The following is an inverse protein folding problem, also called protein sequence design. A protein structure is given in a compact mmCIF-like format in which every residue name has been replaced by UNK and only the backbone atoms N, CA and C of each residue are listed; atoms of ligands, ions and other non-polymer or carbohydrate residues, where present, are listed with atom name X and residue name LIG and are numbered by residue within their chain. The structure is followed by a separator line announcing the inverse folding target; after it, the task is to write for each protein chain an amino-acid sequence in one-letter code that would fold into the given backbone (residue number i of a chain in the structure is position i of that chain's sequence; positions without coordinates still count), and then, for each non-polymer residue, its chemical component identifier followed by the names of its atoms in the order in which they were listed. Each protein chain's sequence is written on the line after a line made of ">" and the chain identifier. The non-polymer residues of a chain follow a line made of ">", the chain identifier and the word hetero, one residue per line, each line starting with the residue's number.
data_IF_803464863655
#
_entry.id   IF_803464863655
#
_cell.length_a   1.000
_cell.length_b   1.000
_cell.length_c   1.000
_cell.angle_alpha   90.00
_cell.angle_beta   90.00
_cell.angle_gamma   90.00
#
_symmetry.space_group_name_H-M   'P 1'
#
loop_
_entity.id
_entity.type
_entity.pdbx_description
1 polymer ?
#
# COMPACT_ATOMS: atom_id res chain seq x y z
N UNK A 1 0.19 5.78 -11.66
CA UNK A 1 -1.25 5.19 -11.73
C UNK A 1 -1.63 6.02 -9.69
N UNK A 2 -3.28 6.10 -10.26
CA UNK A 2 -4.42 6.31 -9.24
C UNK A 2 -5.58 5.33 -8.71
N UNK A 3 -5.17 4.66 -7.86
CA UNK A 3 -6.64 3.93 -7.88
C UNK A 3 -7.84 4.45 -6.78
N UNK A 4 -8.79 4.26 -6.74
CA UNK A 4 -9.81 4.32 -5.82
C UNK A 4 -9.66 3.06 -4.35
N UNK A 5 -9.40 4.08 -3.31
CA UNK A 5 -9.88 2.98 -2.20
C UNK A 5 -11.22 3.05 -2.31
N UNK A 6 -12.09 1.78 -2.01
CA UNK A 6 -13.37 1.85 -1.55
C UNK A 6 -13.99 1.43 0.08
N UNK A 7 -15.00 1.35 0.65
CA UNK A 7 -15.28 0.88 1.83
C UNK A 7 -14.27 1.23 2.81
N UNK A 8 -13.97 2.16 2.71
CA UNK A 8 -12.41 2.53 3.95
C UNK A 8 -13.70 2.73 5.06
N UNK A 9 -13.55 2.38 5.89
CA UNK A 9 -13.56 2.59 7.48
C UNK A 9 -12.86 3.29 8.34
N UNK A 10 -12.78 4.14 9.56
CA UNK A 10 -12.04 4.71 10.11
C UNK A 10 -11.86 3.90 11.58
N UNK A 11 -11.02 2.76 10.38
CA UNK A 11 -9.78 1.90 11.62
C UNK A 11 -8.46 1.72 10.85
N UNK A 12 -7.29 1.02 11.95
CA UNK A 12 -6.20 1.31 11.61
C UNK A 12 -5.83 -0.50 10.43
N UNK A 13 -5.58 -0.01 9.06
CA UNK A 13 -5.17 -1.34 8.64
C UNK A 13 -3.69 -1.27 7.72
N UNK A 14 -3.79 -2.53 7.44
CA UNK A 14 -2.24 -2.73 6.66
C UNK A 14 -2.77 -2.93 5.29
N UNK A 15 -2.61 -1.80 4.52
CA UNK A 15 -2.50 -1.32 3.28
C UNK A 15 -1.14 -2.06 2.62
N UNK A 16 -1.50 -2.90 1.68
CA UNK A 16 -0.82 -4.11 0.81
C UNK A 16 -1.13 -4.06 -0.70
N UNK A 17 -0.28 -4.09 -1.18
CA UNK A 17 -0.49 -4.20 -3.08
C UNK A 17 0.16 -5.68 -3.49
N UNK A 18 -0.44 -6.51 -4.35
CA UNK A 18 -0.61 -7.40 -4.64
C UNK A 18 0.05 -7.41 -6.09
N UNK A 19 1.52 -7.60 -6.21
CA UNK A 19 1.96 -7.67 -7.53
C UNK A 19 2.39 -8.57 -8.54
N UNK A 20 2.09 -9.01 -9.97
CA UNK A 20 2.01 -9.86 -10.77
C UNK A 20 3.58 -10.00 -11.17
N UNK A 21 3.87 -11.09 -11.42
CA UNK A 21 5.57 -10.96 -12.20
C UNK A 21 4.62 -10.70 -13.92
N UNK A 22 5.81 -10.34 -14.47
CA UNK A 22 5.58 -9.85 -16.38
C UNK A 22 5.56 -11.56 -16.78
N UNK A 23 5.88 -12.69 -16.93
CA UNK A 23 5.80 -13.92 -17.18
C UNK A 23 4.38 -13.92 -17.02
N UNK A 24 3.65 -13.74 -16.53
CA UNK A 24 1.76 -13.63 -16.68
C UNK A 24 1.46 -13.23 -18.14
N UNK A 25 2.19 -12.15 -18.36
CA UNK A 25 1.66 -11.82 -19.58
C UNK A 25 2.24 -11.84 -21.70
N UNK A 26 3.25 -12.16 -20.95
CA UNK A 26 4.61 -12.64 -21.84
C UNK A 26 5.48 -13.31 -21.22
N UNK A 27 5.55 -15.19 -21.52
CA UNK A 27 6.16 -15.73 -21.06
C UNK A 27 7.88 -15.96 -21.27
N UNK A 28 7.87 -15.58 -22.58
CA UNK A 28 9.60 -14.92 -22.67
C UNK A 28 9.87 -14.06 -22.55
N UNK A 29 9.19 -12.88 -21.76
CA UNK A 29 10.09 -11.55 -21.56
C UNK A 29 10.94 -11.99 -20.20
N UNK A 30 12.36 -10.81 -20.02
CA UNK A 30 12.88 -10.77 -18.87
C UNK A 30 12.22 -11.00 -17.75
N UNK A 31 12.32 -12.07 -16.55
CA UNK A 31 11.74 -11.69 -15.46
C UNK A 31 12.55 -10.75 -14.64
N UNK A 32 12.60 -9.33 -14.89
CA UNK A 32 12.98 -8.22 -14.30
C UNK A 32 12.55 -7.75 -12.78
N UNK A 33 12.89 -7.13 -11.80
CA UNK A 33 11.97 -6.85 -10.38
C UNK A 33 11.31 -5.94 -10.86
N UNK A 34 10.46 -5.06 -9.88
CA UNK A 34 9.90 -3.60 -9.99
C UNK A 34 10.41 -2.98 -8.59
N UNK A 35 10.12 -1.62 -9.05
CA UNK A 35 11.00 -0.53 -8.04
C UNK A 35 9.87 0.57 -8.44
N UNK A 36 9.27 0.60 -7.51
CA UNK A 36 8.26 1.74 -6.94
C UNK A 36 7.99 2.42 -5.88
N UNK A 37 6.97 3.59 -6.27
CA UNK A 37 6.85 4.77 -4.73
C UNK A 37 5.53 4.28 -4.67
N UNK A 38 4.77 4.50 -3.45
CA UNK A 38 3.41 4.61 -3.15
C UNK A 38 2.89 5.59 -2.42
N UNK A 39 1.71 6.22 -2.76
CA UNK A 39 0.77 7.47 -1.53
C UNK A 39 -0.17 6.93 -1.55
N UNK A 40 -0.75 7.29 -0.46
CA UNK A 40 -2.34 7.29 -0.03
C UNK A 40 -2.45 8.94 0.47
N UNK A 41 -3.25 9.47 -0.85
CA UNK A 41 -4.00 10.40 -0.56
C UNK A 41 -5.03 9.87 0.00
N UNK A 42 -5.70 10.71 1.17
CA UNK A 42 -6.82 10.60 2.30
C UNK A 42 -7.59 12.42 2.43
N UNK A 43 -8.72 12.14 2.50
CA UNK A 43 -9.46 13.76 2.90
C UNK A 43 -9.33 13.52 4.35
N UNK A 44 -8.75 14.32 5.20
CA UNK A 44 -8.90 15.13 6.73
C UNK A 44 -10.43 15.25 7.09
N UNK A 45 -10.75 14.98 8.30
CA UNK A 45 -11.74 15.38 9.21
C UNK A 45 -11.95 17.41 8.83
N UNK A 46 -11.33 17.91 8.44
CA UNK A 46 -11.05 19.18 8.11
C UNK A 46 -11.78 19.33 6.24
N UNK A 47 -11.71 18.56 5.70
CA UNK A 47 -12.05 18.32 4.40
C UNK A 47 -10.95 18.67 3.67
N UNK A 48 -9.57 18.82 4.56
CA UNK A 48 -8.29 18.95 3.84
C UNK A 48 -8.00 17.90 2.74
N UNK A 49 -7.51 17.93 1.30
CA UNK A 49 -6.70 16.74 0.94
C UNK A 49 -5.08 16.79 1.46
N UNK A 50 -5.35 15.88 2.00
CA UNK A 50 -3.16 15.07 2.42
C UNK A 50 -3.27 13.67 1.76
N UNK A 51 -1.85 13.69 1.58
CA UNK A 51 -1.07 12.79 1.03
C UNK A 51 -0.47 11.87 1.95
N UNK A 52 -0.09 10.47 2.11
CA UNK A 52 0.93 9.74 3.20
C UNK A 52 1.36 8.97 1.90
N UNK A 53 2.86 9.50 2.19
CA UNK A 53 4.27 9.19 1.41
C UNK A 53 4.08 7.60 2.03
N UNK A 54 3.74 6.16 1.55
CA UNK A 54 4.19 5.24 2.08
C UNK A 54 5.67 4.77 1.87
N UNK A 55 5.92 4.52 3.36
CA UNK A 55 7.62 4.02 3.40
C UNK A 55 7.60 2.57 4.65
N UNK A 56 8.27 1.94 4.41
CA UNK A 56 8.78 0.96 5.26
C UNK A 56 10.13 1.85 5.88
N UNK A 57 10.56 0.82 7.32
CA UNK A 57 11.51 0.68 7.84
C UNK A 57 12.20 -0.36 7.55
N UNK A 58 13.65 -0.19 7.30
CA UNK A 58 14.20 -1.41 6.83
C UNK A 58 14.63 -2.36 8.28
N UNK A 59 15.42 -2.95 8.61
CA UNK A 59 16.13 -4.06 9.25
C UNK A 59 16.96 -2.89 10.12
N UNK A 60 17.68 -1.92 9.40
CA UNK A 60 18.62 -0.95 9.94
C UNK A 60 18.14 0.44 10.08
N UNK A 61 16.51 0.72 10.25
CA UNK A 61 16.34 2.01 10.62
C UNK A 61 16.40 2.58 9.75
N UNK A 62 16.18 2.63 8.51
CA UNK A 62 16.39 3.97 7.52
C UNK A 62 15.13 3.56 6.85
N UNK A 63 14.13 4.69 6.72
CA UNK A 63 13.44 4.88 5.93
C UNK A 63 12.94 4.78 4.77
N UNK A 64 13.18 3.88 3.83
CA UNK A 64 13.10 3.76 2.97
C UNK A 64 11.47 3.78 1.98
N UNK A 65 11.67 4.97 1.35
CA UNK A 65 10.41 5.28 0.74
C UNK A 65 9.99 4.49 -1.08
N UNK A 66 11.00 3.82 -1.42
CA UNK A 66 11.00 3.24 -2.75
C UNK A 66 10.76 1.80 -2.38
N UNK A 67 9.73 1.01 -2.64
CA UNK A 67 9.33 -0.23 -2.89
C UNK A 67 10.38 -1.22 -3.96
N UNK A 68 10.84 -2.23 -3.32
CA UNK A 68 11.39 -3.14 -4.27
C UNK A 68 10.96 -4.23 -4.22
N UNK A 69 10.61 -5.22 -5.19
CA UNK A 69 10.38 -6.59 -4.88
C UNK A 69 11.17 -7.56 -5.81
N UNK A 70 11.77 -8.49 -4.63
CA UNK A 70 12.65 -9.76 -4.68
C UNK A 70 12.36 -10.30 -5.49
N UNK A 71 11.28 -10.69 -5.98
CA UNK A 71 11.16 -12.14 -6.89
C UNK A 71 10.66 -11.22 -7.97
N UNK A 72 10.80 -11.22 -9.27
CA UNK A 72 10.50 -11.25 -10.48
C UNK A 72 9.68 -12.39 -11.52
N UNK A 73 9.78 -13.50 -10.72
CA UNK A 73 8.85 -14.92 -11.26
C UNK A 73 7.62 -15.24 -10.39
N UNK A 74 7.27 -14.58 -9.09
CA UNK A 74 6.58 -15.57 -8.37
C UNK A 74 5.86 -14.09 -8.16
N UNK A 75 3.85 -14.17 -7.40
CA UNK A 75 3.25 -13.24 -6.90
C UNK A 75 4.20 -12.54 -5.52
N UNK A 76 4.22 -11.22 -5.62
CA UNK A 76 4.42 -10.52 -4.54
C UNK A 76 3.61 -9.76 -3.63
N UNK A 77 3.68 -10.11 -2.46
CA UNK A 77 2.49 -9.07 -1.61
C UNK A 77 3.48 -8.13 -1.12
N UNK A 78 3.21 -6.39 -1.35
CA UNK A 78 3.63 -5.72 -0.77
C UNK A 78 3.22 -4.88 0.18
N UNK A 79 3.75 -4.99 1.82
CA UNK A 79 2.92 -4.10 2.62
C UNK A 79 3.51 -2.58 2.26
N UNK A 80 2.25 -1.62 2.18
CA UNK A 80 3.00 -0.30 1.66
C UNK A 80 2.79 0.74 2.86
N UNK A 81 1.97 0.25 3.42
CA UNK A 81 1.98 0.94 5.05
C UNK A 81 1.38 0.06 5.92
N UNK A 82 2.00 0.13 7.39
CA UNK A 82 1.71 -0.64 8.31
C UNK A 82 0.85 -0.07 9.66
N UNK A 83 -0.20 -0.04 10.08
CA UNK A 83 -0.99 0.53 10.84
C UNK A 83 -1.43 1.96 10.75
N UNK A 84 -1.93 2.28 9.29
CA UNK A 84 -2.40 3.24 8.80
C UNK A 84 -3.73 3.54 9.35
N UNK A 85 -4.00 4.56 9.87
CA UNK A 85 -5.59 4.81 10.31
C UNK A 85 -5.95 6.02 9.46
N UNK A 86 -6.99 5.84 8.98
CA UNK A 86 -7.57 6.68 8.06
C UNK A 86 -8.79 7.69 9.11
N UNK A 87 -8.65 8.74 8.63
CA UNK A 87 -8.79 9.78 9.63
C UNK A 87 -10.26 9.77 9.46
N UNK A 88 -11.33 9.53 8.59
CA UNK A 88 -12.61 9.55 8.13
C UNK A 88 -12.77 8.09 7.98
N UNK A 89 -13.82 7.72 7.64
CA UNK A 89 -14.78 6.52 6.83
C UNK A 89 -15.15 7.48 5.77
N UNK A 90 -15.55 6.63 4.76
CA UNK A 90 -15.76 6.69 3.13
C UNK A 90 -17.63 6.00 3.90
N UNK A 91 -18.49 6.93 4.01
CA UNK A 91 -19.63 6.55 4.47
C UNK A 91 -20.52 6.70 3.26
N UNK A 92 -20.93 6.43 2.41
CA UNK A 92 -21.85 6.82 1.59
C UNK A 92 -21.53 6.99 0.05
N UNK A 93 -20.25 6.51 -0.07
CA UNK A 93 -19.67 6.77 -1.63
C UNK A 93 -19.89 8.59 -2.13
N UNK A 94 -19.56 9.17 -0.85
CA UNK A 94 -19.71 10.69 -1.36
C UNK A 94 -18.33 10.66 -2.16
N UNK A 95 -18.79 11.13 -3.36
CA UNK A 95 -17.49 11.44 -4.53
C UNK A 95 -16.25 10.45 -4.65
N UNK A 96 -16.00 10.74 -5.73
CA UNK A 96 -14.83 9.55 -5.93
C UNK A 96 -13.20 10.34 -5.73
N UNK A 97 -13.14 10.89 -4.67
CA UNK A 97 -12.12 11.67 -4.59
C UNK A 97 -11.36 11.52 -2.69
N UNK A 98 -12.24 10.86 -2.12
CA UNK A 98 -12.10 10.80 -0.54
C UNK A 98 -10.97 10.22 -0.28
N UNK A 99 -10.89 8.75 -1.01
CA UNK A 99 -9.42 7.80 -0.47
C UNK A 99 -8.98 7.76 -2.08
N UNK A 100 -7.48 7.31 -2.21
CA UNK A 100 -7.09 6.91 -2.94
C UNK A 100 -5.78 6.86 -3.01
N UNK A 101 -4.91 5.33 -3.33
CA UNK A 101 -3.73 5.35 -3.46
C UNK A 101 -2.85 5.71 -4.75
N UNK A 102 -2.12 6.18 -4.77
CA UNK A 102 -0.89 6.03 -6.04
C UNK A 102 0.46 5.40 -6.27
N UNK A 103 0.01 4.80 -7.29
CA UNK A 103 1.61 4.06 -7.67
C UNK A 103 2.25 4.74 -8.23
N UNK A 104 3.26 5.47 -8.17
CA UNK A 104 4.13 5.67 -9.10
C UNK A 104 5.65 4.66 -9.27
N UNK A 105 6.14 4.40 -10.69
CA UNK A 105 7.33 3.53 -10.83
C UNK A 105 8.55 5.00 -10.39
N UNK A 106 9.49 4.43 -9.82
CA UNK A 106 10.39 5.30 -9.13
C UNK A 106 11.82 4.79 -9.81
N UNK A 107 11.90 4.00 -10.97
CA UNK A 107 13.26 3.78 -11.34
C UNK A 107 13.88 5.30 -12.23
N UNK A 108 15.09 5.39 -12.23
CA UNK A 108 16.82 6.08 -12.94
C UNK A 108 16.40 5.87 -14.50
N UNK A 109 16.99 6.43 -15.11
CA UNK A 109 17.27 5.80 -16.56
C UNK A 109 17.94 4.82 -16.53
N UNK A 110 18.93 4.86 -15.79
CA UNK A 110 20.43 3.93 -15.61
C UNK A 110 19.74 2.79 -14.89
N UNK A 111 18.84 2.75 -13.85
CA UNK A 111 18.00 1.69 -13.53
C UNK A 111 16.98 0.98 -14.13
N UNK A 112 16.53 0.92 -16.00
CA UNK A 112 16.14 0.55 -16.65
C UNK A 112 16.72 -0.66 -17.31
N UNK A 113 17.97 -1.13 -16.89
CA UNK A 113 18.79 -2.60 -17.26
C UNK A 113 17.74 -3.22 -16.06
N UNK A 114 18.29 -2.79 -15.11
CA UNK A 114 17.37 -4.09 -13.82
C UNK A 114 16.07 -3.61 -13.11
N UNK A 115 15.11 -2.97 -13.91
CA UNK A 115 14.05 -2.79 -13.44
C UNK A 115 13.45 -3.12 -14.61
N UNK A 116 12.12 -3.16 -14.29
CA UNK A 116 11.05 -3.32 -15.12
C UNK A 116 10.02 -2.14 -14.95
N UNK A 117 10.00 -1.24 -16.38
CA UNK A 117 8.54 -0.33 -16.49
C UNK A 117 7.24 -0.48 -16.40
N UNK A 118 6.82 -1.76 -17.18
CA UNK A 118 5.31 -2.01 -16.49
C UNK A 118 5.51 -2.40 -14.99
N UNK A 119 4.10 -2.28 -14.37
CA UNK A 119 3.79 -3.16 -13.40
C UNK A 119 2.47 -3.05 -13.50
N UNK A 120 2.60 -4.31 -13.10
CA UNK A 120 1.54 -5.42 -13.01
C UNK A 120 0.94 -5.56 -11.75
N UNK A 121 -0.15 -4.89 -11.51
CA UNK A 121 -0.92 -5.46 -10.30
C UNK A 121 -2.36 -6.11 -10.48
N UNK A 122 -2.78 -6.76 -9.30
CA UNK A 122 -3.52 -7.66 -9.39
C UNK A 122 -4.74 -6.88 -8.37
N UNK A 123 -4.18 -6.77 -6.93
CA UNK A 123 -5.33 -6.12 -6.13
C UNK A 123 -4.99 -5.47 -5.31
N UNK A 124 -5.14 -4.35 -4.39
CA UNK A 124 -4.91 -3.58 -3.30
C UNK A 124 -5.67 -4.28 -2.07
N UNK A 125 -5.04 -4.90 -0.84
CA UNK A 125 -5.93 -5.68 -0.17
C UNK A 125 -5.48 -4.67 0.80
N UNK A 126 -6.69 -4.04 1.81
CA UNK A 126 -6.96 -3.39 2.95
C UNK A 126 -7.39 -4.46 4.02
N UNK A 127 -6.34 -4.89 5.15
CA UNK A 127 -6.06 -5.67 6.09
C UNK A 127 -6.62 -4.90 7.13
N UNK A 128 -7.68 -4.90 7.61
CA UNK A 128 -8.19 -4.40 9.27
C UNK A 128 -6.98 -4.77 10.16
N UNK A 129 -6.93 -4.40 11.08
CA UNK A 129 -6.67 -4.36 12.33
C UNK A 129 -7.63 -4.01 13.35
N UNK A 130 -7.81 -5.55 13.88
CA UNK A 130 -8.87 -4.72 15.61
C UNK A 130 -7.61 -4.19 16.02
N UNK A 131 -8.56 -2.89 16.82
CA UNK A 131 -8.04 -2.26 17.92
C UNK A 131 -8.10 -3.62 18.95
N UNK A 132 -6.46 -3.44 19.17
CA UNK A 132 -6.09 -4.69 20.99
C UNK A 132 -7.03 -3.22 21.61
N UNK A 133 -8.31 -3.71 22.11
CA UNK A 133 -9.03 -3.29 23.24
C UNK A 133 -7.97 -4.06 24.31
N UNK A 134 -7.30 -2.82 24.99
CA UNK A 134 -6.37 -3.34 26.66
C UNK A 134 -7.41 -4.30 26.68
N UNK A 135 -7.41 -5.30 26.84
CA UNK A 135 -7.95 -6.69 28.25
C UNK A 135 -8.04 -5.38 29.41
N UNK A 136 -8.86 -5.15 30.16
CA UNK A 136 -9.39 -4.28 31.47
C UNK A 136 -9.30 -5.36 32.16
N UNK A 137 -8.16 -5.66 32.84
CA UNK A 137 -8.47 -6.68 34.40
C UNK A 137 -9.87 -6.85 35.00
N UNK A 138 -10.28 -7.80 34.46
CA UNK A 138 -11.30 -8.42 34.83
C UNK A 138 -11.08 -8.64 36.36
N UNK A 139 -11.52 -7.42 37.58
CA UNK A 139 -11.14 -7.84 39.12
C UNK A 139 -12.60 -9.26 39.37
N UNK A 140 -11.59 -9.95 39.67
CA UNK A 140 -12.30 -10.78 40.43
C UNK A 140 -12.47 -10.90 41.67
N UNK A 141 -13.54 -10.29 42.00
CA UNK A 141 -13.88 -10.26 43.32
C UNK A 141 -15.38 -10.92 43.08
N UNK A 142 -15.79 -12.15 43.88
CA UNK A 142 -16.58 -12.34 44.77
C UNK A 142 -15.98 -14.08 45.51
#
# INVERSE_FOLDING_TARGET
>A
MKFRLADVKSTAYDVCVVLLPQNITDPEAAAKPYQFKADIGYIDENGAKKSYTCSWIDEKNKKQTKFNTNDPLHVDTVVLAKDFVFPTCNWYEQTNEHFYLTLTCSMSAAENKKYSRPIYIDCILLKPKAKIEADEPRDERE
#
